data_IF_216931257044
#
_entry.id   IF_216931257044
#
_cell.length_a   1.000
_cell.length_b   1.000
_cell.length_c   1.000
_cell.angle_alpha   90.00
_cell.angle_beta   90.00
_cell.angle_gamma   90.00
#
_symmetry.space_group_name_H-M   'P 1'
#
loop_
_entity.id
_entity.type
_entity.pdbx_description
1 polymer ?
#
# COMPACT_ATOMS: atom_id res chain seq x y z
N UNK A 1 23.27 22.84 9.95
CA UNK A 1 22.05 22.96 10.90
C UNK A 1 20.76 22.68 10.34
N UNK A 2 20.06 22.00 9.81
CA UNK A 2 18.66 21.64 8.78
C UNK A 2 17.52 21.91 9.59
N UNK A 3 17.18 23.07 8.80
CA UNK A 3 15.50 23.59 9.62
C UNK A 3 14.55 22.16 9.25
N UNK A 4 13.80 22.10 9.98
CA UNK A 4 12.28 21.07 10.41
C UNK A 4 11.91 22.15 9.68
N UNK A 5 11.09 21.24 8.59
CA UNK A 5 9.73 21.63 7.65
C UNK A 5 8.61 22.30 8.49
N UNK A 6 8.63 23.47 9.44
CA UNK A 6 7.42 23.95 9.88
C UNK A 6 6.00 23.33 9.35
N UNK A 7 5.55 22.32 9.67
CA UNK A 7 4.07 21.89 9.76
C UNK A 7 3.29 22.82 10.91
N UNK A 8 2.31 23.86 10.77
CA UNK A 8 1.84 24.12 11.75
C UNK A 8 1.23 23.27 12.34
N UNK A 9 1.66 23.19 14.22
CA UNK A 9 1.22 22.03 14.80
C UNK A 9 -0.02 21.22 14.70
N UNK A 10 -0.31 20.14 14.25
CA UNK A 10 -1.12 19.69 14.28
C UNK A 10 -1.07 19.05 15.71
N UNK A 11 -2.18 18.69 16.23
CA UNK A 11 -1.54 17.90 17.81
C UNK A 11 -1.94 16.58 17.73
N UNK A 12 -1.29 15.84 16.56
CA UNK A 12 -1.05 14.79 16.83
C UNK A 12 -0.37 13.73 17.88
N UNK A 13 -0.24 13.78 18.73
CA UNK A 13 0.91 13.45 19.86
C UNK A 13 1.36 11.96 19.67
N UNK A 14 2.59 11.79 20.30
CA UNK A 14 3.37 10.25 19.53
C UNK A 14 2.48 9.17 19.84
N UNK A 15 1.54 8.97 20.55
CA UNK A 15 0.97 8.03 20.74
C UNK A 15 -0.06 7.61 19.39
N UNK A 16 -0.77 8.52 19.25
CA UNK A 16 -1.96 8.92 17.82
C UNK A 16 -1.22 8.02 16.54
N UNK A 17 0.26 9.12 17.12
CA UNK A 17 1.33 8.44 15.36
C UNK A 17 2.01 7.12 15.00
N UNK A 18 1.87 6.73 16.64
CA UNK A 18 2.94 5.18 16.28
C UNK A 18 1.67 4.33 15.85
N UNK A 19 0.29 4.38 16.48
CA UNK A 19 -0.65 3.60 16.68
C UNK A 19 -1.27 3.34 14.89
N UNK A 20 -1.51 4.91 14.27
CA UNK A 20 -0.87 5.21 12.69
C UNK A 20 -0.50 4.11 12.26
N UNK A 21 0.88 4.37 12.48
CA UNK A 21 1.89 3.92 12.47
C UNK A 21 2.17 1.77 11.88
N UNK A 22 1.27 1.10 13.10
CA UNK A 22 1.31 0.25 13.57
C UNK A 22 0.02 -0.80 12.59
N UNK A 23 -0.76 0.60 13.05
CA UNK A 23 -2.14 0.23 12.32
C UNK A 23 -1.72 0.44 10.04
N UNK A 24 -1.38 0.27 9.58
CA UNK A 24 -0.77 0.83 8.54
C UNK A 24 0.24 -0.70 8.02
N UNK A 25 0.98 -0.70 9.23
CA UNK A 25 2.31 -1.82 9.26
C UNK A 25 1.46 -3.44 9.38
N UNK A 26 0.40 -3.66 10.11
CA UNK A 26 -0.56 -4.38 9.73
C UNK A 26 -0.92 -4.73 8.87
N UNK A 27 -2.29 -3.54 8.33
CA UNK A 27 -2.71 -3.31 7.27
C UNK A 27 -2.14 -3.86 5.74
N UNK A 28 -0.83 -3.57 5.55
CA UNK A 28 0.02 -3.63 4.50
C UNK A 28 0.82 -4.62 4.63
N UNK A 29 0.98 -5.82 5.40
CA UNK A 29 1.32 -7.15 5.51
C UNK A 29 1.57 -7.75 4.84
N UNK A 30 0.52 -8.10 4.69
CA UNK A 30 -0.13 -8.95 3.38
C UNK A 30 -0.16 -8.94 2.34
N UNK A 31 0.40 -7.88 2.04
CA UNK A 31 0.29 -7.62 0.73
C UNK A 31 1.42 -8.21 -0.24
N UNK A 32 2.68 -8.53 0.69
CA UNK A 32 3.63 -9.76 -0.19
C UNK A 32 2.95 -11.13 -0.50
N UNK A 33 2.20 -11.50 0.12
CA UNK A 33 1.61 -12.97 0.52
C UNK A 33 0.07 -12.74 -1.07
N UNK A 34 -0.37 -12.03 -1.03
CA UNK A 34 -1.43 -11.46 -1.68
C UNK A 34 -1.05 -11.22 -3.44
N UNK A 35 0.77 -10.36 -3.45
CA UNK A 35 1.55 -10.56 -4.60
C UNK A 35 1.77 -11.33 -5.04
N UNK A 36 2.11 -12.87 -4.13
CA UNK A 36 2.86 -14.28 -4.44
C UNK A 36 1.66 -15.06 -5.21
N UNK A 37 0.56 -15.01 -4.58
CA UNK A 37 -0.35 -15.21 -4.60
C UNK A 37 -0.73 -15.17 -5.76
N UNK A 38 -1.39 -14.16 -6.33
CA UNK A 38 -1.94 -13.60 -7.66
C UNK A 38 -0.54 -14.19 -9.23
N UNK A 39 0.69 -13.37 -8.68
CA UNK A 39 1.48 -14.22 -10.00
C UNK A 39 1.00 -15.45 -9.79
N UNK A 40 1.40 -16.32 -9.08
CA UNK A 40 1.02 -18.02 -9.01
C UNK A 40 -0.49 -17.86 -9.75
N UNK A 41 -1.19 -17.22 -9.61
CA UNK A 41 -2.48 -17.75 -10.28
C UNK A 41 -2.68 -16.99 -12.08
N UNK A 42 -1.63 -15.87 -12.43
CA UNK A 42 -1.19 -15.50 -13.32
C UNK A 42 -0.65 -16.52 -14.02
N UNK A 43 0.64 -16.90 -13.72
CA UNK A 43 1.23 -18.28 -14.36
C UNK A 43 0.30 -19.30 -14.40
N UNK A 44 -0.59 -19.77 -13.67
CA UNK A 44 -1.81 -20.92 -13.87
C UNK A 44 -2.16 -20.19 -14.96
N UNK A 45 -2.96 -19.34 -15.11
CA UNK A 45 -3.77 -18.97 -16.33
C UNK A 45 -2.76 -19.12 -17.79
N UNK A 46 -2.04 -18.47 -17.66
CA UNK A 46 -1.02 -18.85 -18.97
C UNK A 46 -0.75 -20.40 -19.43
N UNK A 47 -0.45 -20.79 -18.33
CA UNK A 47 -0.27 -22.26 -18.43
C UNK A 47 -1.71 -23.14 -19.15
N UNK A 48 -2.95 -22.60 -19.02
CA UNK A 48 -4.20 -23.07 -19.06
C UNK A 48 -4.60 -22.28 -20.66
N UNK A 49 -3.85 -21.33 -21.08
CA UNK A 49 -4.11 -20.67 -22.90
C UNK A 49 -5.39 -20.05 -22.15
N UNK A 50 -5.57 -19.36 -21.18
CA UNK A 50 -7.30 -19.01 -20.64
C UNK A 50 -7.35 -17.29 -21.96
N UNK A 51 -8.17 -17.29 -22.33
CA UNK A 51 -8.04 -16.10 -23.13
C UNK A 51 -9.01 -14.44 -22.15
N UNK A 52 -8.28 -13.66 -22.63
CA UNK A 52 -8.23 -12.67 -21.48
C UNK A 52 -7.08 -11.93 -21.28
N UNK A 53 -6.86 -10.89 -20.04
CA UNK A 53 -5.94 -10.43 -20.00
C UNK A 53 -4.33 -10.44 -19.80
N UNK A 54 -4.40 -12.04 -20.60
CA UNK A 54 -3.00 -12.50 -20.23
C UNK A 54 -2.96 -13.40 -21.66
N UNK A 55 -3.79 -13.55 -22.49
CA UNK A 55 -3.50 -13.33 -24.18
C UNK A 55 -2.23 -13.52 -24.54
N UNK A 56 -1.83 -11.95 -24.57
CA UNK A 56 -0.53 -11.72 -24.82
C UNK A 56 1.27 -12.69 -24.03
N UNK A 57 0.67 -13.47 -23.10
CA UNK A 57 1.60 -14.16 -22.40
C UNK A 57 1.14 -15.58 -22.61
N UNK A 58 2.73 -16.18 -23.03
CA UNK A 58 2.68 -17.57 -23.28
C UNK A 58 3.80 -17.92 -22.46
N UNK A 59 2.97 -19.08 -21.51
CA UNK A 59 3.74 -20.29 -20.51
C UNK A 59 5.13 -20.96 -20.82
N UNK A 60 5.85 -20.86 -22.01
CA UNK A 60 6.45 -21.19 -22.68
C UNK A 60 7.56 -20.20 -23.10
N UNK A 61 7.09 -19.31 -22.64
CA UNK A 61 8.33 -17.97 -22.81
C UNK A 61 8.42 -17.68 -21.61
N UNK A 62 7.98 -18.65 -20.01
CA UNK A 62 8.23 -17.72 -18.47
C UNK A 62 9.37 -18.79 -18.10
N UNK A 63 10.49 -18.43 -17.65
CA UNK A 63 10.02 -16.89 -16.71
C UNK A 63 11.01 -15.81 -17.56
N UNK A 64 11.97 -16.27 -19.10
CA UNK A 64 12.75 -15.64 -19.67
C UNK A 64 12.52 -14.52 -20.13
N UNK A 65 10.92 -14.21 -20.83
CA UNK A 65 10.59 -13.22 -21.58
C UNK A 65 9.08 -12.37 -20.71
N UNK A 66 8.45 -13.28 -19.92
CA UNK A 66 7.06 -12.60 -19.24
C UNK A 66 7.28 -12.63 -17.86
N UNK A 67 9.02 -12.63 -17.08
CA UNK A 67 8.20 -12.51 -15.48
C UNK A 67 8.05 -11.05 -15.46
N UNK A 68 8.79 -10.75 -16.18
CA UNK A 68 8.22 -8.73 -15.99
C UNK A 68 6.86 -8.47 -16.10
N UNK A 69 6.19 -8.48 -17.41
CA UNK A 69 5.12 -8.56 -17.37
C UNK A 69 4.24 -9.14 -15.86
N UNK A 70 4.55 -10.29 -15.81
CA UNK A 70 3.45 -11.26 -15.03
C UNK A 70 3.58 -10.34 -13.12
N UNK A 71 5.14 -9.85 -12.93
CA UNK A 71 5.26 -9.23 -12.01
C UNK A 71 4.38 -7.92 -12.01
N UNK A 72 4.45 -7.02 -13.20
CA UNK A 72 3.47 -5.96 -13.44
C UNK A 72 2.19 -6.06 -13.42
N UNK A 73 1.51 -7.01 -13.82
CA UNK A 73 0.09 -7.44 -14.02
C UNK A 73 -0.36 -7.71 -12.26
N UNK A 74 0.48 -8.50 -11.48
CA UNK A 74 -0.04 -8.41 -10.09
C UNK A 74 0.20 -8.08 -9.21
N UNK A 75 1.19 -6.60 -9.28
CA UNK A 75 0.96 -5.36 -8.50
C UNK A 75 0.13 -4.85 -8.97
N UNK A 76 -0.16 -4.60 -10.32
CA UNK A 76 -1.23 -3.39 -10.99
C UNK A 76 -2.74 -4.17 -9.94
N UNK A 77 -2.89 -5.51 -9.80
CA UNK A 77 -4.26 -5.55 -9.10
C UNK A 77 -3.97 -5.50 -7.22
N UNK A 78 -2.53 -6.22 -6.55
CA UNK A 78 -2.63 -6.21 -5.04
C UNK A 78 -2.49 -4.52 -5.08
N UNK A 79 -1.99 -3.66 -5.57
CA UNK A 79 -1.63 -2.31 -5.27
C UNK A 79 -2.33 -0.88 -6.21
N UNK A 80 -3.11 -1.55 -6.55
CA UNK A 80 -4.83 -0.71 -6.84
C UNK A 80 -4.71 0.08 -6.62
N UNK A 81 -5.61 1.67 -7.25
CA UNK A 81 -5.63 2.22 -6.43
C UNK A 81 -7.35 2.16 -5.29
N UNK A 82 -8.01 1.17 -5.90
CA UNK A 82 -8.92 0.83 -4.97
C UNK A 82 -8.70 0.14 -3.95
N UNK A 83 -7.90 -0.60 -3.91
CA UNK A 83 -7.70 -1.82 -3.36
C UNK A 83 -6.32 -0.56 -1.80
N UNK A 84 -5.54 -0.06 -2.82
CA UNK A 84 -4.90 1.48 -1.30
C UNK A 84 -5.94 1.95 -0.68
N UNK A 85 -7.38 2.48 -1.25
CA UNK A 85 -8.40 3.06 -0.81
C UNK A 85 -9.20 2.43 0.47
N UNK A 86 -9.13 1.00 -0.08
CA UNK A 86 -10.27 -0.10 0.83
C UNK A 86 -8.89 -0.37 2.16
N UNK A 87 -7.84 -0.45 2.35
CA UNK A 87 -6.39 -0.17 3.29
C UNK A 87 -6.78 1.05 4.01
N UNK A 88 -6.56 2.08 3.27
CA UNK A 88 -6.86 3.46 4.11
C UNK A 88 -8.47 3.32 5.16
N UNK A 89 -9.30 3.27 4.19
CA UNK A 89 -10.61 2.84 5.00
C UNK A 89 -10.79 2.29 6.10
N UNK A 90 -10.05 0.73 5.89
CA UNK A 90 -9.95 -0.30 7.13
C UNK A 90 -9.21 0.67 8.49
N UNK A 91 -8.19 1.82 7.70
CA UNK A 91 -7.13 1.77 9.39
C UNK A 91 -7.99 3.40 9.76
N UNK A 92 -8.61 4.12 8.92
CA UNK A 92 -9.38 5.45 9.18
C UNK A 92 -10.64 4.96 9.83
N UNK A 93 -11.76 3.63 10.20
CA UNK A 93 -12.49 2.88 10.72
C UNK A 93 -11.64 2.56 12.35
N UNK A 94 -10.08 2.14 12.32
CA UNK A 94 -9.99 1.66 13.60
C UNK A 94 -9.18 3.39 14.28
N UNK A 95 -8.81 4.04 13.68
CA UNK A 95 -8.42 5.54 13.99
C UNK A 95 -9.36 6.65 14.24
N UNK A 96 -10.10 6.58 13.51
CA UNK A 96 -11.22 7.99 13.84
C UNK A 96 -12.02 7.98 15.20
N UNK A 97 -12.56 6.32 15.79
CA UNK A 97 -12.79 6.71 17.38
C UNK A 97 -11.88 7.10 18.43
N UNK A 98 -10.30 7.37 17.84
CA UNK A 98 -9.46 7.95 19.05
C UNK A 98 -9.26 9.12 18.54
N UNK A 99 -8.99 9.47 17.37
CA UNK A 99 -9.07 10.90 17.14
C UNK A 99 -9.74 11.51 17.62
N UNK A 100 -11.04 11.17 17.34
CA UNK A 100 -12.44 11.62 17.88
C UNK A 100 -12.31 11.89 19.38
N UNK A 101 -11.79 11.09 20.22
CA UNK A 101 -11.65 10.70 21.79
C UNK A 101 -10.83 12.44 21.93
N UNK A 102 -9.50 12.22 21.18
CA UNK A 102 -8.54 13.03 21.45
C UNK A 102 -8.37 14.34 21.40
N UNK A 103 -9.59 14.69 20.15
CA UNK A 103 -9.90 15.46 19.71
C UNK A 103 -11.24 16.58 20.15
N UNK A 104 -12.20 15.57 21.05
CA UNK A 104 -13.85 15.89 21.84
C UNK A 104 -13.15 17.77 22.62
N UNK A 105 -12.32 17.81 22.59
CA UNK A 105 -12.32 19.50 23.49
C UNK A 105 -11.97 20.27 22.35
N UNK A 106 -11.51 20.22 21.24
CA UNK A 106 -10.85 20.98 20.12
C UNK A 106 -12.52 21.96 19.53
N UNK A 107 -12.15 22.76 19.30
CA UNK A 107 -13.37 23.47 18.20
C UNK A 107 -13.70 22.89 17.18
N UNK A 108 -14.95 22.71 16.24
CA UNK A 108 -14.90 22.10 15.22
C UNK A 108 -13.54 22.40 13.95
N UNK A 109 -13.49 23.49 13.85
CA UNK A 109 -12.56 23.62 12.79
C UNK A 109 -11.32 22.71 13.27
N UNK A 110 -10.64 22.98 14.33
CA UNK A 110 -9.48 22.55 14.76
C UNK A 110 -9.71 20.63 14.71
N UNK A 111 -10.56 20.24 14.97
CA UNK A 111 -11.39 18.99 14.71
C UNK A 111 -11.00 18.05 13.04
N UNK A 112 -11.65 19.16 12.81
CA UNK A 112 -11.59 19.22 10.97
C UNK A 112 -9.91 18.74 10.24
N UNK A 113 -9.59 20.01 10.79
CA UNK A 113 -7.64 20.03 10.51
C UNK A 113 -7.62 18.44 11.15
N UNK A 114 -7.57 18.25 11.87
CA UNK A 114 -6.79 16.76 12.61
C UNK A 114 -7.64 15.97 11.91
N UNK A 115 -8.56 15.28 11.41
CA UNK A 115 -8.92 14.28 10.65
C UNK A 115 -8.05 14.70 9.43
N UNK A 116 -8.44 15.66 8.77
CA UNK A 116 -7.94 15.50 8.14
C UNK A 116 -6.26 15.75 7.38
N UNK A 117 -5.37 15.75 8.49
CA UNK A 117 -4.05 15.67 8.75
C UNK A 117 -4.08 13.95 9.01
N UNK A 118 -4.61 13.13 9.86
CA UNK A 118 -4.60 11.99 10.05
C UNK A 118 -4.80 11.32 8.12
N UNK A 119 -6.29 11.53 7.75
CA UNK A 119 -6.29 10.70 6.63
C UNK A 119 -4.81 11.10 5.46
N UNK A 120 -4.65 12.60 5.04
CA UNK A 120 -3.57 12.42 4.69
C UNK A 120 -1.92 11.63 5.25
N UNK A 121 -1.78 11.75 6.36
CA UNK A 121 -0.84 10.76 6.90
C UNK A 121 -0.88 9.31 6.91
N UNK A 122 -2.55 8.37 6.95
CA UNK A 122 -2.45 7.35 6.26
C UNK A 122 -2.01 6.83 5.45
N UNK A 123 -2.81 7.75 4.07
CA UNK A 123 -2.80 7.45 2.20
C UNK A 123 -0.92 7.66 2.03
N UNK A 124 -0.24 8.91 3.04
CA UNK A 124 1.11 8.81 2.81
C UNK A 124 1.67 7.72 3.22
N UNK A 125 1.69 7.06 4.10
CA UNK A 125 2.20 6.17 5.00
C UNK A 125 2.18 4.46 4.09
N UNK A 126 0.64 4.32 4.08
CA UNK A 126 0.29 3.40 2.89
C UNK A 126 1.03 3.51 1.30
N UNK A 127 1.12 5.01 1.22
CA UNK A 127 1.91 5.05 -0.55
C UNK A 127 3.73 4.56 -0.27
N UNK A 128 3.91 4.92 1.21
CA UNK A 128 5.53 4.71 1.63
C UNK A 128 6.15 2.61 1.25
N UNK A 129 4.81 2.13 1.95
CA UNK A 129 4.79 0.98 2.36
C UNK A 129 4.53 0.12 0.83
N UNK A 130 4.26 0.56 -0.19
CA UNK A 130 3.84 0.01 -1.32
C UNK A 130 4.67 -0.15 -2.14
N UNK A 131 5.70 1.64 -2.25
CA UNK A 131 6.79 2.06 -2.38
C UNK A 131 7.92 1.06 -2.23
N UNK A 132 8.34 0.82 -1.05
CA UNK A 132 9.16 -0.06 -0.37
C UNK A 132 9.24 -1.28 -1.27
N UNK A 133 8.15 -1.97 -0.80
CA UNK A 133 7.39 -3.24 -1.12
C UNK A 133 7.32 -3.12 -2.77
N UNK A 134 7.66 -2.55 -3.68
CA UNK A 134 8.00 -2.30 -5.04
C UNK A 134 9.08 -2.32 -5.27
N UNK A 135 10.18 -1.52 -4.87
CA UNK A 135 11.56 -1.75 -4.60
C UNK A 135 12.10 -3.00 -4.02
N UNK A 136 11.27 -3.44 -3.67
CA UNK A 136 11.88 -4.78 -3.15
C UNK A 136 11.95 -6.04 -3.82
N UNK A 137 10.58 -6.09 -4.82
CA UNK A 137 10.39 -7.07 -6.00
C UNK A 137 11.44 -6.70 -6.98
N UNK A 138 11.62 -5.09 -7.28
CA UNK A 138 12.42 -4.47 -8.74
C UNK A 138 13.99 -5.28 -8.59
N UNK A 139 14.41 -4.83 -7.16
CA UNK A 139 15.72 -5.72 -6.91
C UNK A 139 15.92 -6.87 -6.97
N UNK A 140 14.87 -7.58 -6.58
CA UNK A 140 15.04 -9.19 -6.74
C UNK A 140 14.83 -9.61 -7.97
N UNK A 141 13.93 -9.01 -9.12
CA UNK A 141 13.95 -9.07 -10.29
C UNK A 141 15.35 -8.65 -11.06
N UNK A 142 15.96 -7.84 -10.89
CA UNK A 142 17.74 -7.35 -11.21
C UNK A 142 18.39 -8.44 -10.32
N UNK A 143 18.57 -9.03 -9.89
CA UNK A 143 19.13 -10.29 -9.63
C UNK A 143 19.07 -11.69 -9.83
N UNK A 144 17.82 -11.74 -10.87
CA UNK A 144 17.45 -13.11 -11.46
C UNK A 144 17.97 -12.93 -12.79
N UNK A 145 18.17 -11.64 -13.83
CA UNK A 145 18.20 -11.48 -14.61
C UNK A 145 19.89 -11.81 -14.99
N UNK A 146 20.71 -12.95 -16.01
CA UNK A 146 21.55 -13.66 -16.05
C UNK A 146 22.77 -12.56 -16.86
#
# INVERSE_FOLDING_TARGET
>A
MGAAPCFGETPLDSELTSEIIEAVAQATSSIPESYINERHHIIEKMRHAAPGPYEDLHYADYPDKNESSVNALALEKVISKEAKKEIAKKINEQIEPKVDAKTADLNPAARAAVRKAVEKMVEQLIDKAVDEFVKNIDKYNKQTEP
#
